data_IF_543373613788
#
_entry.id   IF_543373613788
#
_cell.length_a   1.000
_cell.length_b   1.000
_cell.length_c   1.000
_cell.angle_alpha   90.00
_cell.angle_beta   90.00
_cell.angle_gamma   90.00
#
_symmetry.space_group_name_H-M   'P 1'
#
loop_
_entity.id
_entity.type
_entity.pdbx_description
1 polymer ?
#
# COMPACT_ATOMS: atom_id res chain seq x y z
N UNK A 1 27.81 -61.72 -39.08
CA UNK A 1 29.03 -62.77 -38.89
C UNK A 1 30.62 -61.57 -38.77
N UNK A 2 31.88 -62.00 -38.75
CA UNK A 2 32.92 -61.00 -38.08
C UNK A 2 32.78 -60.07 -37.25
N UNK A 3 32.64 -60.05 -35.93
CA UNK A 3 34.07 -60.34 -34.52
C UNK A 3 35.09 -59.61 -34.74
N UNK A 4 35.53 -58.77 -33.68
CA UNK A 4 36.60 -58.24 -33.12
C UNK A 4 37.47 -57.05 -34.16
N UNK A 5 38.21 -56.05 -33.34
CA UNK A 5 38.90 -56.67 -32.33
C UNK A 5 39.15 -55.39 -31.05
N UNK A 6 39.67 -55.13 -30.12
CA UNK A 6 40.02 -54.29 -29.24
C UNK A 6 41.12 -53.72 -29.50
N UNK A 7 41.93 -52.32 -28.95
CA UNK A 7 43.43 -52.09 -28.12
C UNK A 7 43.12 -50.53 -27.72
N UNK A 8 43.55 -50.22 -26.68
CA UNK A 8 44.17 -48.79 -26.01
C UNK A 8 45.55 -49.22 -26.06
N UNK A 9 47.12 -48.56 -25.84
CA UNK A 9 47.01 -47.09 -24.66
C UNK A 9 47.65 -46.07 -25.06
N UNK A 10 47.75 -44.92 -24.46
CA UNK A 10 48.52 -44.18 -23.65
C UNK A 10 50.11 -44.15 -24.37
N UNK A 11 49.91 -42.71 -24.75
CA UNK A 11 51.65 -41.89 -23.87
C UNK A 11 51.57 -40.93 -24.18
N UNK A 12 52.40 -40.21 -22.94
CA UNK A 12 52.44 -38.76 -22.70
C UNK A 12 53.70 -38.06 -23.03
N UNK A 13 53.98 -37.20 -24.15
CA UNK A 13 55.35 -36.27 -24.23
C UNK A 13 54.69 -34.46 -24.42
N UNK A 14 54.61 -33.81 -23.44
CA UNK A 14 55.96 -32.65 -22.75
C UNK A 14 55.73 -31.84 -23.75
N UNK A 15 55.91 -30.26 -22.66
CA UNK A 15 55.93 -28.95 -23.40
C UNK A 15 57.39 -28.37 -23.80
N UNK A 16 57.12 -27.90 -24.66
CA UNK A 16 58.30 -26.61 -25.20
C UNK A 16 57.64 -25.33 -25.60
N UNK A 17 58.06 -24.25 -25.04
CA UNK A 17 57.19 -23.49 -25.45
C UNK A 17 57.75 -22.60 -26.47
N UNK A 18 57.63 -21.98 -26.86
CA UNK A 18 57.46 -20.74 -27.90
C UNK A 18 56.77 -19.63 -27.79
N UNK A 19 57.04 -18.25 -27.29
CA UNK A 19 55.97 -17.19 -27.03
C UNK A 19 56.01 -16.72 -28.76
N UNK A 20 55.00 -16.56 -28.98
CA UNK A 20 54.46 -15.60 -30.20
C UNK A 20 52.55 -14.77 -29.63
N UNK A 21 52.66 -13.55 -29.32
CA UNK A 21 51.65 -12.98 -28.78
C UNK A 21 50.62 -12.57 -29.90
N UNK A 22 49.14 -13.21 -29.13
CA UNK A 22 48.12 -13.61 -30.70
C UNK A 22 46.89 -12.52 -29.60
N UNK A 23 46.17 -11.64 -29.52
CA UNK A 23 45.20 -11.51 -28.29
C UNK A 23 44.03 -12.32 -28.17
N UNK A 24 44.04 -12.44 -27.02
CA UNK A 24 42.72 -13.24 -26.53
C UNK A 24 41.61 -12.62 -26.42
N UNK A 25 40.57 -12.79 -27.44
CA UNK A 25 39.20 -13.08 -27.73
C UNK A 25 38.78 -14.37 -27.11
N UNK A 26 38.59 -14.33 -25.37
CA UNK A 26 37.38 -15.28 -25.05
C UNK A 26 35.82 -15.14 -25.50
N UNK A 27 35.71 -15.79 -26.59
CA UNK A 27 34.10 -15.91 -26.74
C UNK A 27 33.31 -17.06 -26.73
N UNK A 28 33.52 -18.19 -25.97
CA UNK A 28 32.69 -19.10 -25.55
C UNK A 28 31.47 -18.05 -24.94
N UNK A 29 30.59 -17.80 -25.52
CA UNK A 29 29.23 -17.48 -25.10
C UNK A 29 28.26 -18.34 -24.60
N UNK A 30 28.77 -18.44 -23.62
CA UNK A 30 27.30 -19.68 -22.90
C UNK A 30 26.19 -19.46 -22.54
N UNK A 31 25.55 -19.85 -23.68
CA UNK A 31 23.99 -19.77 -24.14
C UNK A 31 23.68 -20.02 -23.18
N UNK A 32 23.21 -20.22 -21.98
CA UNK A 32 22.15 -20.32 -21.13
C UNK A 32 20.65 -19.99 -21.59
N UNK A 33 20.27 -20.62 -22.55
CA UNK A 33 18.50 -20.07 -22.77
C UNK A 33 18.12 -20.05 -21.43
N UNK A 34 18.24 -18.95 -20.78
CA UNK A 34 17.50 -18.54 -19.55
C UNK A 34 16.08 -18.50 -19.70
N UNK A 35 15.49 -19.65 -19.81
CA UNK A 35 14.28 -19.93 -19.74
C UNK A 35 13.35 -19.56 -18.43
N UNK A 36 13.35 -18.04 -18.61
CA UNK A 36 12.68 -17.55 -17.20
C UNK A 36 11.18 -17.77 -17.20
N UNK A 37 11.30 -18.59 -15.92
CA UNK A 37 10.19 -19.13 -15.33
C UNK A 37 9.39 -17.50 -14.28
N UNK A 38 8.24 -17.67 -15.36
CA UNK A 38 8.09 -16.18 -14.29
C UNK A 38 7.67 -16.46 -12.90
N UNK A 39 8.14 -14.98 -12.08
CA UNK A 39 8.14 -14.87 -10.87
C UNK A 39 6.81 -15.43 -10.25
N UNK A 40 6.64 -16.22 -9.12
CA UNK A 40 5.38 -16.49 -8.80
C UNK A 40 4.77 -15.21 -8.30
N UNK A 41 3.53 -15.37 -8.69
CA UNK A 41 2.59 -14.13 -8.21
C UNK A 41 2.43 -14.18 -6.90
N UNK A 42 1.91 -13.13 -6.16
CA UNK A 42 0.81 -13.36 -5.08
C UNK A 42 -0.32 -14.70 -5.41
N UNK A 43 0.07 -15.71 -4.91
CA UNK A 43 -1.48 -16.50 -5.10
C UNK A 43 -2.56 -15.85 -4.64
N UNK A 44 -3.67 -16.63 -4.67
CA UNK A 44 -4.36 -16.23 -3.07
C UNK A 44 -4.38 -17.23 -2.33
N UNK A 45 -3.22 -18.41 -2.68
CA UNK A 45 -2.87 -19.25 -1.10
C UNK A 45 -1.55 -17.97 -0.40
N UNK A 46 -1.11 -17.05 -1.65
CA UNK A 46 -0.28 -16.55 -0.21
C UNK A 46 -1.08 -15.30 0.31
N UNK A 47 -1.96 -14.98 -0.89
CA UNK A 47 -2.98 -13.67 0.58
C UNK A 47 -3.22 -14.38 1.45
N UNK A 48 -3.95 -16.14 1.55
CA UNK A 48 -4.28 -16.15 2.37
C UNK A 48 -3.59 -17.03 3.63
N UNK A 49 -2.30 -17.25 3.32
CA UNK A 49 -1.09 -17.35 4.01
C UNK A 49 -0.87 -15.60 4.85
N UNK A 50 -0.67 -14.75 4.46
CA UNK A 50 -0.30 -13.35 4.88
C UNK A 50 -2.05 -13.13 5.77
N UNK A 51 -2.98 -13.25 4.90
CA UNK A 51 -4.39 -12.26 6.21
C UNK A 51 -4.34 -13.68 7.38
N UNK A 52 -3.57 -15.21 7.48
CA UNK A 52 -3.78 -16.10 8.28
C UNK A 52 -2.49 -16.29 9.29
N UNK A 53 -1.57 -15.51 8.87
CA UNK A 53 -0.26 -14.75 9.75
C UNK A 53 -0.52 -13.48 10.28
N UNK A 54 -1.24 -12.54 9.78
CA UNK A 54 -1.80 -11.28 10.29
C UNK A 54 -2.71 -11.93 11.41
N UNK A 55 -3.58 -12.61 11.74
CA UNK A 55 -4.52 -13.16 12.30
C UNK A 55 -3.80 -14.00 13.86
N UNK A 56 -2.83 -14.35 13.16
CA UNK A 56 -1.78 -14.87 14.38
C UNK A 56 -0.64 -13.76 15.36
N UNK A 57 -0.79 -12.96 14.34
CA UNK A 57 0.34 -11.71 14.99
C UNK A 57 -0.92 -11.07 16.06
N UNK A 58 -2.17 -10.88 15.29
CA UNK A 58 -3.43 -10.28 16.57
C UNK A 58 -3.58 -11.05 17.17
N UNK A 59 -3.76 -12.52 17.55
CA UNK A 59 -3.35 -13.30 18.30
C UNK A 59 -3.08 -13.11 19.36
N UNK A 60 -1.30 -13.12 19.49
CA UNK A 60 0.11 -12.91 20.03
C UNK A 60 -0.45 -11.48 20.87
N UNK A 61 -0.77 -10.36 20.18
CA UNK A 61 -0.66 -8.85 20.54
C UNK A 61 -2.45 -8.95 21.90
N UNK A 62 -2.82 -9.57 21.16
CA UNK A 62 -4.29 -9.46 22.21
C UNK A 62 -3.76 -10.67 23.45
N UNK A 63 -3.19 -11.90 23.53
CA UNK A 63 -2.30 -12.59 24.32
C UNK A 63 -1.40 -11.70 25.21
N UNK A 64 -0.63 -10.82 24.78
CA UNK A 64 0.16 -9.74 25.02
C UNK A 64 -0.48 -9.19 26.34
N UNK A 65 -1.33 -8.39 25.61
CA UNK A 65 -2.80 -7.83 26.32
C UNK A 65 -2.96 -8.22 27.38
N UNK A 66 -3.52 -9.61 27.47
CA UNK A 66 -4.21 -10.51 28.20
C UNK A 66 -3.47 -10.63 29.75
N UNK A 67 -2.27 -11.13 29.56
CA UNK A 67 -0.64 -11.25 30.61
C UNK A 67 -0.16 -9.35 31.26
N UNK A 68 -1.30 -8.11 30.57
CA UNK A 68 -0.75 -7.22 31.27
C UNK A 68 -2.47 -6.91 31.80
N UNK A 69 -3.13 -7.31 31.45
CA UNK A 69 -4.63 -7.16 32.63
C UNK A 69 -4.54 -8.26 33.94
N UNK A 70 -5.26 -7.17 34.83
CA UNK A 70 -5.58 -7.81 36.42
C UNK A 70 -4.67 -7.90 37.44
N UNK A 71 -4.84 -8.54 38.66
CA UNK A 71 -3.91 -7.67 39.88
C UNK A 71 -2.80 -8.48 39.43
N UNK A 72 -2.29 -9.00 39.16
CA UNK A 72 -0.73 -9.25 38.46
C UNK A 72 0.03 -9.12 37.26
N UNK A 73 0.00 -8.06 36.39
CA UNK A 73 0.82 -8.14 35.17
C UNK A 73 1.57 -9.52 35.14
N UNK A 74 1.86 -10.04 33.81
CA UNK A 74 3.23 -10.76 33.73
C UNK A 74 3.93 -10.09 32.44
N UNK A 75 4.22 -8.99 32.70
CA UNK A 75 5.51 -8.46 31.77
C UNK A 75 6.71 -9.26 31.55
N UNK A 76 6.76 -10.53 31.59
CA UNK A 76 7.79 -11.38 30.77
C UNK A 76 6.54 -12.47 29.92
N UNK A 77 5.94 -12.62 29.95
CA UNK A 77 5.06 -13.57 29.18
C UNK A 77 4.82 -12.54 28.22
N UNK A 78 4.20 -11.52 28.23
CA UNK A 78 3.73 -10.34 27.49
C UNK A 78 4.73 -10.23 26.54
N UNK A 79 6.22 -9.83 26.92
CA UNK A 79 7.25 -9.83 25.59
C UNK A 79 7.51 -10.49 25.04
N UNK A 80 6.74 -12.75 25.69
CA UNK A 80 7.61 -13.71 24.86
C UNK A 80 6.45 -13.41 23.66
N UNK A 81 4.93 -13.33 23.89
CA UNK A 81 3.89 -12.89 23.02
C UNK A 81 4.35 -11.82 21.73
N UNK A 82 4.66 -10.90 22.19
CA UNK A 82 5.40 -10.05 21.95
C UNK A 82 6.67 -10.41 20.51
N UNK A 83 7.76 -11.50 21.34
CA UNK A 83 8.35 -11.79 20.04
C UNK A 83 7.88 -12.54 19.14
N UNK A 84 6.43 -13.30 19.24
CA UNK A 84 6.33 -14.30 18.28
C UNK A 84 5.25 -13.35 17.30
N UNK A 85 4.53 -12.48 18.01
CA UNK A 85 3.72 -10.88 16.98
C UNK A 85 5.29 -10.97 16.12
N UNK A 86 6.62 -9.99 16.46
CA UNK A 86 7.60 -9.71 15.32
C UNK A 86 7.85 -11.09 14.50
N UNK A 87 7.94 -11.84 14.93
CA UNK A 87 8.43 -13.12 14.04
C UNK A 87 7.56 -13.24 12.34
N UNK A 88 5.75 -13.00 13.38
CA UNK A 88 4.75 -13.24 12.59
C UNK A 88 4.66 -12.24 10.93
N UNK A 89 5.62 -10.89 11.90
CA UNK A 89 5.40 -9.57 10.74
C UNK A 89 6.72 -10.13 10.33
N UNK A 90 7.52 -10.25 11.01
CA UNK A 90 8.61 -10.09 9.66
C UNK A 90 8.77 -11.52 8.58
N UNK A 91 7.63 -12.37 8.61
CA UNK A 91 7.18 -14.11 7.71
C UNK A 91 5.95 -13.27 6.82
N UNK A 92 5.07 -11.99 7.54
CA UNK A 92 4.45 -11.60 6.49
C UNK A 92 5.14 -10.49 5.67
N UNK A 93 6.23 -9.51 6.08
CA UNK A 93 6.94 -9.01 5.37
C UNK A 93 8.20 -9.36 4.42
N UNK A 94 8.70 -10.69 4.67
CA UNK A 94 9.05 -11.10 3.62
C UNK A 94 8.21 -12.19 2.37
N UNK A 95 6.73 -12.00 2.41
CA UNK A 95 5.84 -12.46 1.59
C UNK A 95 5.71 -11.41 0.85
N UNK A 96 5.85 -9.99 0.79
CA UNK A 96 5.76 -9.18 0.09
C UNK A 96 6.69 -9.12 -0.99
N UNK A 97 6.17 -8.83 -2.19
CA UNK A 97 6.95 -8.60 -3.55
C UNK A 97 7.94 -7.42 -3.67
N UNK A 98 7.80 -6.78 -2.62
CA UNK A 98 8.02 -4.81 -2.71
C UNK A 98 9.41 -5.08 -1.75
N UNK A 99 9.63 -5.67 -0.66
CA UNK A 99 10.59 -5.36 0.02
C UNK A 99 12.03 -5.71 -0.29
N UNK A 100 12.32 -6.60 -1.64
CA UNK A 100 13.53 -6.67 -1.72
C UNK A 100 14.17 -5.11 -2.50
N UNK A 101 12.65 -4.33 -3.22
CA UNK A 101 13.11 -2.86 -3.77
C UNK A 101 13.27 -2.07 -2.77
N UNK A 102 12.77 -1.95 -1.43
CA UNK A 102 12.54 -1.11 -0.51
C UNK A 102 14.24 -1.19 -0.04
N UNK A 103 14.72 -2.25 0.42
CA UNK A 103 16.20 -2.72 0.73
C UNK A 103 16.94 -2.20 -0.18
N UNK A 104 16.90 -2.28 -1.30
CA UNK A 104 17.70 -1.84 -2.37
C UNK A 104 17.62 -0.49 -2.25
N UNK A 105 16.31 0.00 -2.36
CA UNK A 105 15.80 1.93 -2.24
C UNK A 105 16.80 2.38 -0.99
N UNK A 106 16.42 1.52 0.19
CA UNK A 106 17.42 1.93 1.74
C UNK A 106 18.89 2.12 1.34
N UNK A 107 19.40 1.08 1.10
CA UNK A 107 20.96 1.01 0.85
C UNK A 107 21.58 1.63 -0.40
N UNK A 108 20.69 2.17 -1.31
CA UNK A 108 21.45 3.40 -2.32
C UNK A 108 21.21 4.32 -1.37
N UNK A 109 19.86 5.35 -0.81
CA UNK A 109 20.21 6.32 -0.06
C UNK A 109 21.34 6.50 0.90
N UNK A 110 21.57 5.02 1.79
CA UNK A 110 22.38 5.41 2.98
C UNK A 110 24.16 5.89 2.09
N UNK A 111 24.11 4.76 0.84
CA UNK A 111 25.41 4.91 0.35
C UNK A 111 25.22 6.75 -0.04
N UNK A 112 24.78 7.25 -0.25
CA UNK A 112 24.12 8.34 -0.94
C UNK A 112 24.46 9.34 0.06
N UNK A 113 24.87 9.15 1.38
CA UNK A 113 24.74 10.07 2.69
C UNK A 113 26.54 10.11 3.00
N UNK A 114 27.08 9.28 2.38
CA UNK A 114 28.63 9.39 2.80
C UNK A 114 29.33 9.36 1.24
N UNK A 115 29.04 8.23 0.17
CA UNK A 115 29.25 8.18 -1.36
C UNK A 115 29.51 9.23 -1.83
N UNK A 116 30.13 9.38 -3.37
CA UNK A 116 30.06 10.54 -4.70
C UNK A 116 28.23 9.67 -5.52
N UNK A 117 27.98 10.95 -6.19
CA UNK A 117 26.92 10.32 -7.03
C UNK A 117 26.94 8.99 -8.06
N UNK A 118 28.07 9.33 -8.80
CA UNK A 118 28.93 8.34 -9.18
C UNK A 118 29.30 7.14 -8.56
N UNK A 119 29.35 6.91 -7.45
CA UNK A 119 29.28 5.69 -6.95
C UNK A 119 28.32 5.04 -6.38
N UNK A 120 27.02 5.80 -6.08
CA UNK A 120 25.82 5.45 -6.21
C UNK A 120 24.80 5.01 -7.43
N UNK A 121 25.35 5.71 -8.76
CA UNK A 121 24.86 5.47 -9.26
C UNK A 121 24.43 3.74 -10.32
N UNK A 122 25.46 2.78 -9.97
CA UNK A 122 25.30 1.36 -9.62
C UNK A 122 24.01 0.68 -8.90
N UNK A 123 23.62 1.38 -8.05
CA UNK A 123 22.83 0.52 -7.07
C UNK A 123 21.46 0.80 -7.64
N UNK A 124 21.28 1.83 -8.64
CA UNK A 124 20.21 1.36 -9.16
C UNK A 124 19.73 1.05 -10.31
N UNK A 125 20.57 -0.11 -10.70
CA UNK A 125 20.64 -1.36 -11.58
C UNK A 125 19.57 -2.58 -10.79
N UNK A 126 20.19 -2.89 -9.67
CA UNK A 126 19.45 -3.70 -9.18
C UNK A 126 17.92 -3.63 -8.79
N UNK A 127 17.56 -1.79 -8.15
CA UNK A 127 16.24 -1.35 -8.31
C UNK A 127 15.58 -1.66 -9.69
N UNK A 128 15.97 -0.93 -10.84
CA UNK A 128 15.38 -1.12 -12.10
C UNK A 128 14.87 -3.10 -12.36
N UNK A 129 15.55 -3.46 -12.27
CA UNK A 129 15.35 -5.03 -12.17
C UNK A 129 14.71 -5.53 -11.70
N UNK A 130 13.81 -4.61 -10.28
CA UNK A 130 13.41 -5.40 -9.01
C UNK A 130 11.99 -4.59 -10.05
N UNK A 131 11.78 -3.35 -10.21
CA UNK A 131 10.92 -3.42 -10.86
C UNK A 131 9.98 -3.59 -12.21
N UNK A 132 11.45 -3.80 -12.57
CA UNK A 132 11.14 -5.20 -13.96
C UNK A 132 9.81 -6.39 -13.75
N UNK A 133 10.70 -7.21 -12.70
CA UNK A 133 10.53 -8.26 -11.86
C UNK A 133 8.82 -7.89 -11.56
N UNK A 134 8.46 -6.68 -11.08
CA UNK A 134 7.25 -6.02 -10.11
C UNK A 134 6.23 -6.10 -11.48
N UNK A 135 6.44 -5.30 -12.32
CA UNK A 135 5.29 -4.83 -13.57
C UNK A 135 4.28 -5.84 -13.78
N UNK A 136 4.37 -7.37 -13.63
CA UNK A 136 3.47 -8.39 -13.99
C UNK A 136 2.74 -8.32 -12.51
N UNK A 137 2.91 -7.57 -11.57
CA UNK A 137 2.49 -7.49 -10.04
C UNK A 137 1.68 -6.53 -9.81
N UNK A 138 2.17 -5.26 -10.19
CA UNK A 138 1.67 -4.07 -9.61
C UNK A 138 2.70 -3.31 -10.84
N UNK A 139 1.48 -1.93 -10.59
CA UNK A 139 2.21 -0.59 -11.67
C UNK A 139 3.68 -0.16 -10.98
N UNK A 140 4.96 -0.39 -11.38
CA UNK A 140 5.94 0.04 -11.38
C UNK A 140 6.01 1.29 -12.48
N UNK A 141 5.43 1.67 -13.22
CA UNK A 141 5.57 3.06 -13.78
C UNK A 141 6.10 4.19 -13.31
N UNK A 142 4.91 5.26 -12.13
CA UNK A 142 5.59 5.80 -11.67
C UNK A 142 6.85 5.86 -10.58
N UNK A 143 7.35 4.21 -10.18
CA UNK A 143 7.87 4.30 -9.09
C UNK A 143 9.27 3.91 -10.17
N UNK A 144 9.28 3.59 -11.69
CA UNK A 144 10.41 3.98 -12.30
C UNK A 144 10.37 5.49 -12.81
N UNK A 145 9.60 6.24 -13.05
CA UNK A 145 9.73 7.73 -13.44
C UNK A 145 10.46 8.23 -12.18
N UNK A 146 10.11 7.95 -10.83
CA UNK A 146 10.99 8.51 -9.55
C UNK A 146 12.36 7.83 -9.66
N UNK A 147 12.53 6.81 -10.14
CA UNK A 147 14.01 6.25 -10.62
C UNK A 147 14.99 6.86 -11.30
N UNK A 148 14.21 6.95 -12.56
CA UNK A 148 14.87 7.82 -14.20
C UNK A 148 15.54 8.77 -13.38
N UNK A 149 14.40 9.84 -12.45
CA UNK A 149 14.67 11.25 -12.15
C UNK A 149 15.95 11.20 -10.81
N UNK A 150 15.65 9.95 -10.26
CA UNK A 150 16.75 10.00 -9.11
C UNK A 150 18.35 9.84 -10.17
N UNK A 151 18.27 8.69 -11.25
CA UNK A 151 19.71 8.54 -12.39
C UNK A 151 19.94 9.88 -12.68
N UNK A 152 19.09 10.51 -13.26
CA UNK A 152 19.44 11.95 -13.62
C UNK A 152 20.24 13.03 -12.39
N UNK A 153 19.29 13.14 -11.41
CA UNK A 153 20.32 13.97 -10.43
C UNK A 153 21.44 13.30 -9.83
N UNK A 154 21.80 12.09 -10.22
CA UNK A 154 23.13 11.77 -9.42
C UNK A 154 24.12 11.90 -10.86
N UNK A 155 23.45 11.79 -12.22
CA UNK A 155 24.71 12.24 -12.97
C UNK A 155 25.03 13.81 -12.56
N UNK A 156 23.68 14.85 -12.28
CA UNK A 156 23.87 16.13 -12.44
C UNK A 156 24.48 16.38 -11.16
N UNK A 157 24.95 15.33 -10.29
CA UNK A 157 26.18 16.03 -8.70
C UNK A 157 25.03 15.95 -7.69
N UNK A 158 23.37 16.39 -8.11
CA UNK A 158 22.58 16.44 -6.87
C UNK A 158 21.71 15.32 -6.26
N UNK A 159 22.88 15.25 -4.92
CA UNK A 159 22.90 14.27 -3.78
C UNK A 159 21.51 14.66 -2.87
N UNK A 160 21.18 15.77 -2.86
CA UNK A 160 19.60 16.23 -2.31
C UNK A 160 18.63 15.95 -3.13
N UNK A 161 18.12 15.39 -4.44
CA UNK A 161 17.47 15.54 -5.41
C UNK A 161 17.59 14.24 -5.58
N UNK A 162 18.49 13.36 -5.34
CA UNK A 162 18.41 12.02 -5.84
C UNK A 162 17.75 11.19 -4.56
N UNK A 163 18.01 11.35 -3.75
CA UNK A 163 17.84 11.22 -2.24
C UNK A 163 16.38 11.16 -2.06
N UNK A 164 15.66 12.57 -2.22
CA UNK A 164 14.54 13.14 -2.68
C UNK A 164 13.24 11.85 -3.67
N UNK A 165 14.14 12.08 -4.92
CA UNK A 165 13.24 11.08 -5.95
C UNK A 165 13.30 9.72 -5.71
N UNK A 166 14.75 9.05 -4.65
CA UNK A 166 14.75 7.72 -4.19
C UNK A 166 13.32 7.72 -3.04
N UNK A 167 13.26 8.71 -2.50
CA UNK A 167 12.38 8.60 -1.63
C UNK A 167 11.18 8.43 -1.97
N UNK A 168 10.87 9.04 -3.60
CA UNK A 168 9.33 8.70 -3.89
C UNK A 168 9.18 7.91 -4.71
N UNK A 169 10.41 7.16 -5.10
CA UNK A 169 10.29 5.67 -5.33
C UNK A 169 9.61 4.67 -4.55
N UNK A 170 10.40 4.53 -3.16
CA UNK A 170 9.43 3.99 -1.56
C UNK A 170 7.97 4.63 -1.78
N UNK A 171 8.08 5.85 -1.78
CA UNK A 171 6.24 6.38 -1.72
C UNK A 171 5.29 5.77 -3.16
N UNK A 172 5.99 5.43 -3.68
CA UNK A 172 5.12 4.75 -4.77
C UNK A 172 5.08 3.50 -4.86
N UNK A 173 6.16 2.67 -4.31
CA UNK A 173 5.84 1.42 -3.75
C UNK A 173 5.01 1.34 -2.43
N UNK A 174 4.66 2.14 -1.56
CA UNK A 174 4.02 2.26 -0.68
C UNK A 174 2.50 1.61 -0.87
N UNK A 175 2.32 2.60 -2.02
CA UNK A 175 0.71 1.55 -2.59
C UNK A 175 0.13 0.19 -2.29
N UNK A 176 1.09 -0.64 -2.19
CA UNK A 176 0.67 -2.24 -1.89
C UNK A 176 0.76 -2.43 -0.73
N UNK A 177 1.88 -1.74 -0.13
CA UNK A 177 1.90 -1.56 1.79
C UNK A 177 0.28 -1.05 2.26
N UNK A 178 -0.40 -0.16 1.97
CA UNK A 178 -1.18 0.64 2.15
C UNK A 178 -2.68 0.44 2.84
N UNK A 179 -2.30 -0.74 2.36
CA UNK A 179 -3.08 -1.97 2.66
C UNK A 179 -2.90 -3.19 4.29
N UNK A 180 -1.57 -2.83 4.49
CA UNK A 180 -1.06 -3.46 5.36
C UNK A 180 -0.56 -2.78 6.27
N UNK A 181 -0.70 -2.13 7.53
CA UNK A 181 -0.44 -1.30 8.31
C UNK A 181 1.08 -2.03 9.42
N UNK A 182 1.91 -2.87 8.55
CA UNK A 182 2.64 -3.92 9.06
C UNK A 182 4.09 -2.64 10.03
N UNK A 183 4.38 -1.48 9.18
CA UNK A 183 5.70 -0.99 9.65
C UNK A 183 5.24 0.16 11.26
N UNK A 184 3.86 0.23 10.78
CA UNK A 184 3.27 1.40 11.87
C UNK A 184 3.04 0.31 13.47
N UNK A 185 2.65 -1.32 12.93
CA UNK A 185 2.35 -2.50 13.91
C UNK A 185 3.70 -2.83 14.68
N UNK A 186 4.71 -2.77 13.58
CA UNK A 186 6.33 -2.91 14.07
C UNK A 186 6.29 -1.62 15.20
N UNK A 187 6.36 -1.05 14.76
CA UNK A 187 6.78 0.52 15.87
C UNK A 187 5.69 1.06 17.08
N UNK A 188 4.92 0.09 16.97
CA UNK A 188 3.84 0.33 18.42
C UNK A 188 4.20 -1.33 18.69
N UNK A 189 4.68 -2.29 18.47
CA UNK A 189 4.95 -3.69 19.11
C UNK A 189 6.58 -2.80 19.93
N UNK A 190 7.33 -2.43 19.31
CA UNK A 190 8.46 -2.08 19.89
C UNK A 190 8.63 -1.05 21.45
N UNK A 191 7.23 -0.01 20.96
CA UNK A 191 6.89 1.25 21.54
C UNK A 191 6.76 0.13 22.92
N UNK A 192 5.57 -1.04 22.85
CA UNK A 192 5.47 -1.60 23.59
C UNK A 192 6.19 -2.31 24.53
N UNK A 193 7.59 -3.16 23.90
CA UNK A 193 8.19 -3.38 24.38
C UNK A 193 9.00 -2.32 25.10
N UNK A 194 9.20 -1.42 24.75
CA UNK A 194 10.44 -0.45 25.49
C UNK A 194 9.34 -0.11 26.72
N UNK A 195 8.25 0.11 26.52
CA UNK A 195 7.78 0.30 28.11
C UNK A 195 7.80 -0.79 28.89
N UNK A 196 7.56 -2.00 28.65
CA UNK A 196 7.58 -3.25 29.26
C UNK A 196 9.04 -3.21 29.96
N UNK A 197 9.92 -2.79 29.19
CA UNK A 197 11.25 -2.86 30.01
C UNK A 197 11.67 -1.61 30.39
N UNK A 198 10.38 -0.72 31.18
CA UNK A 198 10.38 0.22 31.77
C UNK A 198 9.62 0.04 32.69
N UNK A 199 9.00 -1.34 33.06
CA UNK A 199 7.86 -1.54 33.69
C UNK A 199 6.42 -1.04 33.58
N UNK A 200 6.30 0.01 32.64
CA UNK A 200 5.43 1.01 32.48
C UNK A 200 4.35 0.10 31.52
N UNK A 201 3.21 -0.56 32.10
CA UNK A 201 2.28 -1.76 31.63
C UNK A 201 1.44 -0.89 31.29
N UNK A 202 1.29 0.40 31.95
CA UNK A 202 0.00 1.38 31.12
C UNK A 202 0.06 1.52 29.61
N UNK A 203 1.52 2.26 29.59
CA UNK A 203 2.36 2.51 28.23
C UNK A 203 1.91 1.41 27.24
N UNK A 204 2.53 0.62 27.59
CA UNK A 204 2.43 -0.28 27.06
C UNK A 204 1.38 -1.30 26.29
N UNK A 205 0.32 -1.19 27.59
CA UNK A 205 -1.40 -1.74 26.88
C UNK A 205 -1.43 -1.01 26.01
N UNK A 206 -1.50 0.01 26.32
CA UNK A 206 -1.59 1.80 24.90
C UNK A 206 -1.08 1.45 23.92
N UNK A 207 0.06 1.05 24.09
CA UNK A 207 0.63 0.60 22.43
C UNK A 207 0.13 -0.54 22.14
N UNK A 208 0.01 -1.36 22.44
CA UNK A 208 -0.61 -2.74 22.20
C UNK A 208 -2.00 -2.67 21.63
N UNK A 209 -2.89 -2.07 22.19
CA UNK A 209 -4.68 -1.38 21.98
C UNK A 209 -4.43 -1.13 20.71
N UNK A 210 -3.37 -0.07 20.04
CA UNK A 210 -3.15 0.39 18.77
C UNK A 210 -2.56 -0.15 18.04
N UNK A 211 -1.78 -1.43 18.16
CA UNK A 211 -1.00 -2.19 17.31
C UNK A 211 -2.14 -3.58 17.29
N UNK A 212 -3.11 -3.81 17.91
CA UNK A 212 -4.31 -4.85 17.65
C UNK A 212 -5.20 -3.96 16.49
N UNK A 213 -5.98 -2.68 16.55
CA UNK A 213 -6.52 -2.04 16.08
C UNK A 213 -6.20 -1.85 14.33
N UNK A 214 -4.61 -1.71 14.33
CA UNK A 214 -4.17 -2.00 13.14
C UNK A 214 -4.27 -3.47 12.39
N UNK A 215 -4.04 -4.71 13.02
CA UNK A 215 -3.79 -5.85 12.25
C UNK A 215 -5.55 -6.39 12.55
N UNK A 216 -6.45 -6.17 13.36
CA UNK A 216 -7.70 -6.33 12.85
C UNK A 216 -8.09 -5.99 11.58
N UNK A 217 -7.56 -4.39 10.90
CA UNK A 217 -7.93 -3.74 10.00
C UNK A 217 -7.32 -4.68 8.57
N UNK A 218 -5.82 -5.51 9.08
CA UNK A 218 -5.11 -6.38 8.22
C UNK A 218 -6.20 -7.63 8.08
N UNK A 219 -6.78 -8.49 9.05
CA UNK A 219 -7.52 -9.44 9.07
C UNK A 219 -8.91 -9.34 8.17
N UNK A 220 -9.47 -7.87 8.23
CA UNK A 220 -10.42 -8.22 7.30
C UNK A 220 -10.67 -7.62 6.41
N UNK A 221 -9.61 -7.17 6.18
CA UNK A 221 -9.28 -6.43 4.77
C UNK A 221 -9.29 -7.37 3.57
N UNK A 222 -8.31 -8.40 3.87
CA UNK A 222 -7.98 -8.99 2.72
C UNK A 222 -9.83 -10.27 2.08
N UNK A 223 -10.28 -10.40 3.29
CA UNK A 223 -11.58 -11.05 2.63
C UNK A 223 -12.76 -10.00 2.28
N UNK A 224 -12.74 -9.16 2.48
CA UNK A 224 -13.68 -7.69 2.34
C UNK A 224 -13.91 -7.87 0.52
N UNK A 225 -15.20 -7.77 0.64
CA UNK A 225 -15.32 -7.59 -1.05
C UNK A 225 -15.06 -5.84 -1.49
N UNK A 226 -15.00 -5.04 -0.78
CA UNK A 226 -14.28 -4.14 -1.30
C UNK A 226 -12.90 -3.89 -1.57
N UNK A 227 -11.92 -4.66 -0.95
CA UNK A 227 -10.05 -4.80 -0.88
C UNK A 227 -10.52 -5.83 -2.62
N UNK A 228 -11.35 -6.52 -2.64
CA UNK A 228 -11.52 -7.66 -3.94
C UNK A 228 -11.71 -6.99 -5.10
N UNK A 229 -12.81 -5.97 -5.17
CA UNK A 229 -13.11 -4.63 -6.29
C UNK A 229 -12.37 -4.46 -6.61
N UNK A 230 -11.51 -3.45 -5.21
CA UNK A 230 -10.65 -2.84 -5.59
C UNK A 230 -9.74 -3.27 -6.76
N UNK A 231 -8.86 -4.60 -6.00
CA UNK A 231 -7.97 -5.20 -6.79
C UNK A 231 -8.41 -6.01 -8.28
N UNK A 232 -9.46 -5.83 -8.52
CA UNK A 232 -9.89 -6.41 -9.85
C UNK A 232 -10.31 -5.29 -10.55
N UNK A 233 -10.85 -3.88 -10.51
CA UNK A 233 -10.71 -2.65 -10.83
C UNK A 233 -9.17 -2.22 -11.51
N UNK A 234 -8.26 -2.45 -10.22
CA UNK A 234 -6.93 -2.73 -10.87
C UNK A 234 -6.74 -3.39 -11.77
N UNK A 235 -6.69 -4.36 -11.83
CA UNK A 235 -5.64 -5.27 -13.01
C UNK A 235 -6.99 -4.89 -14.46
N UNK A 236 -8.13 -4.75 -14.09
CA UNK A 236 -8.55 -4.24 -15.39
C UNK A 236 -7.97 -3.18 -15.74
N UNK A 237 -7.57 -2.20 -15.24
CA UNK A 237 -6.96 -1.52 -15.69
C UNK A 237 -5.53 -1.28 -16.48
N UNK A 238 -4.75 -2.51 -15.70
CA UNK A 238 -3.21 -3.00 -16.34
C UNK A 238 -3.66 -3.49 -17.66
N UNK A 239 -4.79 -4.26 -17.67
CA UNK A 239 -5.44 -5.42 -18.75
C UNK A 239 -5.79 -4.92 -19.94
N UNK A 240 -6.26 -3.59 -20.02
CA UNK A 240 -6.68 -2.59 -20.75
C UNK A 240 -5.11 -1.55 -21.63
N UNK A 241 -4.76 -1.45 -20.55
CA UNK A 241 -3.00 -0.60 -20.98
C UNK A 241 -2.27 -1.12 -21.75
N UNK A 242 -2.39 -2.72 -21.27
CA UNK A 242 -1.41 -3.61 -22.54
C UNK A 242 -2.29 -3.91 -23.87
N UNK A 243 -3.50 -3.54 -23.44
CA UNK A 243 -4.09 -4.25 -25.17
C UNK A 243 -5.22 -5.65 -24.26
N UNK A 244 -5.09 -5.71 -23.44
CA UNK A 244 -5.57 -7.42 -23.23
C UNK A 244 -7.13 -7.26 -22.77
N UNK A 245 -7.71 -6.61 -23.24
CA UNK A 245 -9.41 -6.59 -23.41
C UNK A 245 -10.02 -6.95 -22.98
N UNK A 246 -10.12 -8.54 -23.59
CA UNK A 246 -10.60 -9.63 -23.00
C UNK A 246 -10.45 -9.99 -21.33
N UNK A 247 -9.31 -9.98 -20.96
CA UNK A 247 -9.18 -9.90 -19.76
C UNK A 247 -9.41 -8.86 -18.90
N UNK A 248 -9.42 -7.43 -19.22
CA UNK A 248 -10.04 -6.01 -18.80
C UNK A 248 -10.90 -6.71 -18.46
N UNK A 249 -12.06 -7.08 -19.32
CA UNK A 249 -13.28 -7.40 -19.58
C UNK A 249 -13.83 -7.87 -18.03
N UNK A 250 -12.95 -9.35 -17.95
CA UNK A 250 -13.16 -10.43 -17.19
C UNK A 250 -12.52 -9.95 -15.64
N UNK A 251 -11.69 -8.90 -14.91
CA UNK A 251 -11.81 -8.49 -14.29
C UNK A 251 -12.42 -7.03 -13.71
N UNK A 252 -13.51 -6.46 -14.94
CA UNK A 252 -14.58 -5.45 -14.68
C UNK A 252 -15.68 -6.27 -14.19
N UNK A 253 -15.73 -7.62 -14.73
CA UNK A 253 -17.24 -8.48 -14.03
C UNK A 253 -16.75 -9.55 -12.81
N UNK A 254 -15.32 -9.06 -12.39
CA UNK A 254 -15.15 -9.94 -11.29
C UNK A 254 -15.45 -8.99 -10.10
N UNK A 255 -14.95 -7.30 -10.05
CA UNK A 255 -15.08 -6.14 -9.07
C UNK A 255 -16.79 -6.09 -9.39
N UNK A 256 -17.56 -5.58 -9.89
CA UNK A 256 -18.80 -6.28 -10.24
C UNK A 256 -19.40 -7.12 -9.46
N UNK A 257 -18.84 -8.38 -9.16
CA UNK A 257 -19.27 -9.66 -8.35
C UNK A 257 -19.08 -9.42 -7.31
N UNK A 258 -18.15 -8.47 -6.77
CA UNK A 258 -17.24 -7.99 -5.22
C UNK A 258 -18.57 -6.85 -4.53
N UNK A 259 -18.61 -6.15 -5.45
CA UNK A 259 -19.38 -4.84 -5.40
C UNK A 259 -20.53 -5.35 -5.03
N UNK A 260 -21.67 -6.10 -5.70
CA UNK A 260 -22.93 -6.76 -5.22
C UNK A 260 -22.82 -7.30 -4.09
N UNK A 261 -21.80 -7.87 -3.48
CA UNK A 261 -21.14 -8.43 -2.31
C UNK A 261 -20.97 -7.21 -1.06
N UNK A 262 -20.48 -6.70 -1.71
CA UNK A 262 -20.15 -5.32 -0.69
C UNK A 262 -21.78 -4.16 -0.52
N UNK A 263 -22.64 -4.26 -1.56
CA UNK A 263 -23.81 -4.16 -1.33
C UNK A 263 -25.16 -4.44 -0.61
N UNK A 264 -24.68 -5.72 -0.25
CA UNK A 264 -25.24 -6.59 0.85
C UNK A 264 -24.84 -6.32 2.43
N UNK A 265 -24.31 -5.11 2.67
CA UNK A 265 -23.90 -4.50 3.78
C UNK A 265 -25.11 -4.18 4.32
N UNK A 266 -25.09 -4.66 5.95
CA UNK A 266 -25.76 -4.08 6.61
C UNK A 266 -25.43 -2.18 7.03
N UNK A 267 -24.41 -2.13 7.08
CA UNK A 267 -23.81 -0.38 6.87
C UNK A 267 -24.24 0.21 5.81
N UNK A 268 -25.09 1.70 6.08
CA UNK A 268 -26.11 1.79 5.02
C UNK A 268 -25.25 2.92 4.03
N UNK A 269 -24.13 3.38 4.91
CA UNK A 269 -22.85 4.19 3.96
C UNK A 269 -22.38 3.22 2.72
N UNK A 270 -22.08 2.06 3.16
CA UNK A 270 -21.36 1.15 2.51
C UNK A 270 -22.45 0.12 1.19
N UNK A 271 -23.28 -0.01 1.56
CA UNK A 271 -24.44 -0.44 0.88
C UNK A 271 -25.04 0.93 -0.47
N UNK A 272 -25.26 2.02 0.21
CA UNK A 272 -26.17 3.16 -1.10
C UNK A 272 -24.21 3.20 -2.04
N UNK A 273 -23.61 3.42 -1.39
CA UNK A 273 -22.33 3.97 -2.32
C UNK A 273 -21.63 2.51 -3.55
N UNK A 274 -21.76 1.52 -3.08
CA UNK A 274 -21.69 0.28 -3.82
C UNK A 274 -22.41 -0.29 -4.92
N UNK A 275 -23.65 0.57 -4.51
CA UNK A 275 -24.93 -0.04 -5.29
C UNK A 275 -24.55 1.39 -6.85
N UNK A 276 -23.86 2.20 -6.65
CA UNK A 276 -23.99 3.39 -7.17
C UNK A 276 -22.64 3.14 -8.07
N UNK A 277 -21.58 2.02 -7.67
CA UNK A 277 -20.27 1.87 -8.09
C UNK A 277 -20.92 0.47 -8.89
N UNK A 278 -21.38 -0.40 -8.88
CA UNK A 278 -21.99 -1.75 -9.73
C UNK A 278 -22.40 -0.98 -10.92
N UNK A 279 -23.37 0.17 -10.73
CA UNK A 279 -24.06 0.44 -11.87
C UNK A 279 -22.43 1.18 -12.87
N UNK A 280 -21.67 1.89 -12.01
CA UNK A 280 -20.66 2.57 -12.92
C UNK A 280 -19.79 1.75 -13.53
N UNK A 281 -19.02 0.64 -12.59
CA UNK A 281 -18.46 -0.61 -13.07
C UNK A 281 -18.90 -1.31 -14.52
N UNK A 282 -20.35 -1.38 -14.34
CA UNK A 282 -20.97 -2.23 -15.32
C UNK A 282 -21.03 -1.41 -16.92
N UNK A 283 -20.82 -0.03 -16.71
CA UNK A 283 -20.66 0.90 -17.74
C UNK A 283 -19.67 0.77 -18.23
N UNK A 284 -18.14 0.65 -17.64
CA UNK A 284 -16.50 0.74 -17.88
C UNK A 284 -16.41 -0.37 -19.52
N UNK A 285 -17.58 -1.62 -19.49
CA UNK A 285 -17.31 -2.50 -20.43
C UNK A 285 -17.57 -2.08 -21.65
N UNK A 286 -18.74 -1.28 -22.26
CA UNK A 286 -18.68 -0.77 -23.22
C UNK A 286 -17.55 0.32 -23.56
N UNK A 287 -17.02 0.79 -22.92
CA UNK A 287 -15.78 1.98 -23.01
C UNK A 287 -14.67 1.08 -23.64
N UNK A 288 -14.67 -0.37 -23.09
CA UNK A 288 -13.69 -1.03 -23.78
C UNK A 288 -13.74 -1.37 -25.39
N UNK A 289 -15.38 -1.86 -25.37
CA UNK A 289 -15.61 -1.93 -26.87
C UNK A 289 -15.56 -0.61 -27.89
N UNK A 290 -15.49 0.51 -27.15
CA UNK A 290 -15.14 1.22 -28.22
C UNK A 290 -13.93 1.96 -27.78
N UNK A 291 -13.18 1.15 -27.58
CA UNK A 291 -11.78 2.04 -27.08
C UNK A 291 -11.94 3.49 -26.64
N UNK A 292 -13.07 3.94 -26.05
CA UNK A 292 -13.14 5.42 -25.49
C UNK A 292 -11.57 5.63 -24.73
N UNK A 293 -11.22 6.45 -24.61
CA UNK A 293 -10.37 7.66 -24.09
C UNK A 293 -10.98 7.39 -22.33
N UNK A 294 -11.82 7.92 -22.27
CA UNK A 294 -12.46 8.13 -20.58
C UNK A 294 -12.43 6.34 -20.00
N UNK A 295 -12.09 5.34 -20.75
CA UNK A 295 -11.75 4.27 -20.16
C UNK A 295 -11.22 4.91 -18.86
N UNK A 296 -9.38 4.86 -19.01
CA UNK A 296 -8.82 4.65 -18.02
C UNK A 296 -9.16 5.88 -17.03
N UNK A 297 -9.73 6.85 -17.23
CA UNK A 297 -10.26 8.19 -16.18
C UNK A 297 -11.18 7.39 -15.42
N UNK A 298 -12.76 6.99 -16.00
CA UNK A 298 -13.58 6.40 -14.92
C UNK A 298 -13.34 5.20 -14.21
N UNK A 299 -12.17 4.30 -14.66
CA UNK A 299 -11.80 3.05 -14.24
C UNK A 299 -11.19 3.88 -12.88
N UNK A 300 -9.97 4.76 -13.11
CA UNK A 300 -9.61 5.23 -11.96
C UNK A 300 -10.64 5.91 -10.86
N UNK A 301 -11.30 6.90 -11.50
CA UNK A 301 -12.21 7.41 -10.34
C UNK A 301 -13.08 5.94 -9.70
N UNK A 302 -13.92 4.84 -10.05
CA UNK A 302 -14.45 3.59 -9.40
C UNK A 302 -13.46 3.43 -8.75
N UNK A 303 -12.37 3.24 -9.13
CA UNK A 303 -10.84 2.67 -8.48
C UNK A 303 -10.86 3.01 -6.84
N UNK A 304 -10.87 3.99 -7.14
CA UNK A 304 -10.54 5.51 -6.39
C UNK A 304 -11.47 5.60 -4.86
N UNK A 305 -12.70 5.38 -5.55
CA UNK A 305 -13.74 4.99 -4.77
C UNK A 305 -14.25 4.26 -4.04
N UNK A 306 -13.98 2.89 -4.50
CA UNK A 306 -14.01 2.02 -3.87
C UNK A 306 -12.89 1.99 -2.51
N UNK A 307 -11.27 2.22 -3.16
CA UNK A 307 -10.42 2.70 -1.83
C UNK A 307 -11.32 3.30 -0.56
N UNK A 308 -11.53 4.59 -1.21
CA UNK A 308 -12.00 5.57 0.06
C UNK A 308 -12.87 4.59 1.02
N UNK A 309 -14.09 3.79 0.17
CA UNK A 309 -14.86 3.15 0.86
C UNK A 309 -14.51 1.83 1.89
N UNK A 310 -13.66 1.36 0.95
CA UNK A 310 -12.50 0.23 1.70
C UNK A 310 -12.05 0.39 3.06
N UNK A 311 -11.63 1.97 3.49
CA UNK A 311 -10.87 2.41 4.15
C UNK A 311 -11.42 2.91 5.18
N UNK A 312 -12.85 3.91 4.88
CA UNK A 312 -13.78 3.88 5.45
C UNK A 312 -14.46 3.13 6.57
N UNK A 313 -14.44 1.94 6.05
CA UNK A 313 -14.96 0.32 6.33
C UNK A 313 -14.20 0.10 7.73
N UNK A 314 -12.92 0.04 7.45
CA UNK A 314 -12.33 -0.53 8.28
C UNK A 314 -12.16 0.04 9.48
N UNK A 315 -11.85 1.80 9.38
CA UNK A 315 -12.01 3.20 10.59
C UNK A 315 -13.54 3.03 11.57
N UNK A 316 -14.57 2.34 10.65
CA UNK A 316 -15.84 1.99 11.38
C UNK A 316 -15.75 0.69 12.05
N UNK A 317 -14.86 -0.13 11.78
CA UNK A 317 -14.89 -0.99 12.67
C UNK A 317 -13.96 -1.06 13.62
N UNK A 318 -13.08 -0.63 13.51
CA UNK A 318 -11.92 0.24 14.65
C UNK A 318 -12.66 0.84 15.44
N UNK A 319 -13.69 1.72 15.35
CA UNK A 319 -14.34 2.61 16.01
C UNK A 319 -15.57 1.78 16.54
N UNK A 320 -16.12 0.80 16.50
CA UNK A 320 -17.33 -0.16 16.95
C UNK A 320 -16.34 -1.01 17.55
N UNK A 321 -15.26 -1.22 17.82
CA UNK A 321 -15.02 -1.64 18.66
C UNK A 321 -14.45 -1.28 20.07
N UNK A 322 -13.65 0.21 19.54
CA UNK A 322 -13.32 1.12 20.79
C UNK A 322 -15.17 1.73 21.41
N UNK A 323 -16.08 1.43 20.71
CA UNK A 323 -17.11 2.05 21.75
C UNK A 323 -17.68 0.99 22.73
N UNK A 324 -17.66 -0.29 22.89
CA UNK A 324 -17.64 -0.82 23.43
C UNK A 324 -16.64 -0.40 25.50
N UNK A 325 -15.65 0.65 24.80
CA UNK A 325 -14.75 0.79 26.21
C UNK A 325 -15.29 2.31 26.66
N UNK A 326 -16.28 2.95 26.30
CA UNK A 326 -16.82 4.14 26.31
C UNK A 326 -15.59 5.55 26.08
N UNK A 327 -15.24 5.03 24.98
CA UNK A 327 -14.25 6.10 24.02
C UNK A 327 -14.99 6.11 22.72
N UNK A 328 -14.88 7.60 22.06
CA UNK A 328 -15.22 7.71 20.60
C UNK A 328 -16.71 8.47 20.32
N UNK A 329 -17.22 9.61 20.97
CA UNK A 329 -17.88 10.18 20.87
C UNK A 329 -17.45 11.13 19.87
N UNK A 330 -18.04 11.35 18.63
CA UNK A 330 -17.91 12.58 17.15
C UNK A 330 -17.02 11.61 16.19
N UNK A 331 -16.38 10.25 16.84
CA UNK A 331 -15.38 9.64 16.08
C UNK A 331 -15.88 8.74 14.55
N UNK A 332 -17.92 8.57 14.38
CA UNK A 332 -18.22 8.24 13.15
C UNK A 332 -18.11 9.52 12.68
N UNK A 333 -18.52 10.46 12.89
CA UNK A 333 -19.32 11.59 11.85
C UNK A 333 -17.56 12.24 11.52
N UNK A 334 -16.28 12.14 12.12
CA UNK A 334 -15.12 12.25 11.53
C UNK A 334 -14.85 11.44 10.72
N UNK A 335 -15.39 10.05 10.73
CA UNK A 335 -14.84 8.82 9.64
C UNK A 335 -16.21 9.52 8.07
N UNK A 336 -16.81 10.14 8.51
CA UNK A 336 -17.62 9.80 7.28
C UNK A 336 -17.25 11.32 6.52
N UNK A 337 -16.83 12.28 7.51
CA UNK A 337 -16.85 13.29 6.89
C UNK A 337 -15.53 13.39 6.51
N UNK A 338 -14.30 12.34 6.55
CA UNK A 338 -13.11 11.96 5.81
C UNK A 338 -13.24 10.91 4.51
N UNK A 339 -14.38 10.56 4.46
CA UNK A 339 -14.55 9.40 3.18
C UNK A 339 -15.44 10.80 1.96
N UNK A 340 -16.33 11.99 2.50
CA UNK A 340 -17.26 12.48 1.75
C UNK A 340 -15.96 13.89 1.02
N UNK A 341 -14.84 14.05 1.94
CA UNK A 341 -13.44 15.23 1.71
C UNK A 341 -12.76 14.18 0.67
N UNK A 342 -12.48 12.86 0.87
CA UNK A 342 -12.04 11.78 -0.06
C UNK A 342 -12.79 11.83 -1.27
N UNK A 343 -13.88 11.61 -1.40
CA UNK A 343 -14.91 11.59 -2.54
C UNK A 343 -14.95 12.68 -3.24
N UNK A 344 -14.95 13.91 -2.66
CA UNK A 344 -14.72 15.38 -3.09
C UNK A 344 -13.83 15.59 -3.67
N UNK A 345 -12.11 15.17 -3.35
CA UNK A 345 -10.79 15.08 -3.91
C UNK A 345 -11.29 14.00 -5.09
N UNK A 346 -11.57 12.78 -5.24
CA UNK A 346 -12.19 11.95 -6.30
C UNK A 346 -12.49 13.08 -7.64
N UNK A 347 -13.81 13.44 -7.38
CA UNK A 347 -14.65 14.04 -8.28
C UNK A 347 -14.22 15.07 -8.89
N UNK A 348 -13.44 15.89 -8.28
CA UNK A 348 -12.57 17.44 -8.54
C UNK A 348 -11.77 16.65 -9.53
N UNK A 349 -10.30 16.17 -9.12
CA UNK A 349 -9.18 15.91 -9.88
C UNK A 349 -9.18 14.51 -10.65
N UNK A 350 -10.19 14.03 -10.32
CA UNK A 350 -9.98 12.21 -11.83
C UNK A 350 -11.00 12.53 -12.16
N UNK A 351 -11.93 12.93 -11.65
CA UNK A 351 -13.54 13.44 -12.58
C UNK A 351 -13.66 14.38 -13.28
N UNK A 352 -12.78 15.20 -12.73
CA UNK A 352 -13.07 16.98 -13.43
C UNK A 352 -14.41 17.62 -13.19
N UNK A 353 -15.48 16.25 -11.92
CA UNK A 353 -16.35 17.50 -11.60
C UNK A 353 -16.74 17.98 -10.60
N UNK A 354 -16.77 19.32 -10.59
CA UNK A 354 -16.16 20.28 -9.76
C UNK A 354 -17.78 20.35 -8.57
N UNK A 355 -19.20 20.34 -9.66
CA UNK A 355 -20.55 19.74 -8.57
C UNK A 355 -20.36 18.79 -7.96
N UNK A 356 -20.62 17.47 -8.73
CA UNK A 356 -19.91 16.25 -7.46
C UNK A 356 -18.90 16.87 -6.85
N UNK A 357 -18.09 17.48 -6.75
CA UNK A 357 -16.93 17.44 -5.96
C UNK A 357 -17.25 18.71 -4.44
N UNK A 358 -18.50 19.89 -5.03
CA UNK A 358 -19.02 20.33 -4.05
C UNK A 358 -20.32 20.27 -2.87
N UNK A 359 -21.01 18.98 -3.80
CA UNK A 359 -22.12 18.16 -3.04
C UNK A 359 -21.17 17.54 -1.93
N UNK A 360 -19.97 16.51 -1.93
CA UNK A 360 -19.26 15.82 -1.09
C UNK A 360 -18.60 16.78 -0.22
N UNK A 361 -18.38 18.15 -0.67
CA UNK A 361 -17.58 19.10 0.28
C UNK A 361 -18.67 19.18 1.55
N UNK A 362 -19.83 19.98 0.88
CA UNK A 362 -20.99 19.98 1.68
C UNK A 362 -21.82 19.49 2.63
N UNK A 363 -21.91 17.90 2.50
CA UNK A 363 -22.02 16.76 3.09
C UNK A 363 -20.84 16.61 4.21
N UNK A 364 -19.42 16.68 3.56
CA UNK A 364 -17.73 16.53 4.81
C UNK A 364 -18.34 17.81 5.69
N UNK A 365 -18.45 18.79 5.22
CA UNK A 365 -19.01 19.86 6.51
C UNK A 365 -19.66 19.56 7.43
N UNK A 366 -21.07 19.19 7.00
CA UNK A 366 -22.15 18.56 7.63
C UNK A 366 -22.02 17.67 8.91
N UNK A 367 -21.27 16.86 8.69
CA UNK A 367 -20.06 15.61 9.21
C UNK A 367 -19.67 16.35 10.28
N UNK A 368 -18.90 17.06 9.96
CA UNK A 368 -17.49 17.99 10.69
C UNK A 368 -18.36 18.93 11.77
N UNK A 369 -19.67 19.57 11.13
CA UNK A 369 -20.67 20.09 12.31
C UNK A 369 -21.10 19.21 13.35
N UNK A 370 -21.49 18.27 12.89
CA UNK A 370 -22.08 17.27 13.55
C UNK A 370 -20.97 16.48 14.92
N UNK A 371 -20.06 16.19 14.48
CA UNK A 371 -18.73 15.72 15.08
C UNK A 371 -18.15 17.03 16.28
N UNK A 372 -18.18 18.14 15.82
CA UNK A 372 -17.96 19.10 16.89
C UNK A 372 -18.92 19.27 18.23
N UNK A 373 -20.16 19.04 17.95
CA UNK A 373 -20.99 18.87 18.60
C UNK A 373 -21.04 17.53 20.01
N UNK A 374 -20.30 16.45 19.78
CA UNK A 374 -20.24 15.13 20.31
C UNK A 374 -18.72 14.97 20.85
N UNK A 375 -17.81 15.49 20.13
CA UNK A 375 -16.15 15.64 20.76
C UNK A 375 -16.29 16.54 21.83
N UNK A 376 -15.07 16.52 22.81
CA UNK A 376 -14.59 17.16 24.04
C UNK A 376 -14.63 17.96 23.74
N UNK A 377 -14.96 19.22 25.26
CA UNK A 377 -14.53 20.44 24.40
C UNK A 377 -13.16 21.18 24.71
N UNK A 378 -12.21 20.23 24.69
CA UNK A 378 -11.03 20.34 24.28
C UNK A 378 -10.31 20.07 22.63
N UNK A 379 -11.27 19.17 22.29
CA UNK A 379 -10.72 19.20 20.51
C UNK A 379 -11.98 19.83 19.59
N UNK A 380 -12.96 20.52 20.24
CA UNK A 380 -14.30 21.40 19.22
C UNK A 380 -13.64 22.14 18.76
N UNK A 381 -13.00 22.79 19.16
CA UNK A 381 -11.88 24.39 18.44
C UNK A 381 -11.11 23.75 17.22
N UNK A 382 -10.29 21.84 17.68
CA UNK A 382 -9.65 21.57 16.08
C UNK A 382 -10.64 21.04 15.13
N UNK A 383 -11.82 20.66 15.54
CA UNK A 383 -13.15 20.54 14.81
C UNK A 383 -13.65 21.37 13.96
N UNK A 384 -13.91 22.36 13.86
CA UNK A 384 -13.81 23.94 13.89
C UNK A 384 -12.77 24.38 12.85
N UNK A 385 -11.85 24.31 13.52
CA UNK A 385 -10.52 24.47 12.54
C UNK A 385 -10.36 23.62 11.36
N UNK A 386 -10.83 22.31 10.91
CA UNK A 386 -10.97 21.42 9.94
C UNK A 386 -11.73 22.18 9.22
N UNK A 387 -13.18 22.17 9.77
CA UNK A 387 -14.67 22.69 8.89
C UNK A 387 -14.23 23.53 8.23
N UNK A 388 -13.33 24.83 8.60
CA UNK A 388 -12.74 26.09 8.01
C UNK A 388 -11.74 25.95 7.04
N UNK A 389 -11.19 25.10 7.27
CA UNK A 389 -10.39 24.12 5.94
C UNK A 389 -11.29 23.83 4.58
N UNK A 390 -12.30 22.94 5.08
CA UNK A 390 -13.18 22.62 4.30
C UNK A 390 -13.94 23.71 3.52
N UNK A 391 -14.41 24.57 3.80
CA UNK A 391 -15.28 25.94 3.84
C UNK A 391 -14.05 26.63 2.77
N UNK A 392 -12.69 26.34 2.55
CA UNK A 392 -11.87 27.06 1.63
C UNK A 392 -11.85 26.06 0.70
N UNK A 393 -11.89 24.91 0.72
CA UNK A 393 -11.71 23.57 -0.50
C UNK A 393 -12.75 24.17 -1.09
N UNK A 394 -14.22 24.11 -0.48
CA UNK A 394 -15.42 24.21 -0.79
C UNK A 394 -15.44 26.16 -1.89
N UNK A 395 -15.09 27.14 -1.22
CA UNK A 395 -14.71 28.14 -2.42
C UNK A 395 -13.76 28.21 -3.18
N UNK A 396 -12.62 27.37 -3.35
CA UNK A 396 -12.12 27.07 -4.51
C UNK A 396 -12.76 26.14 -5.17
N UNK A 397 -13.10 25.38 -4.90
CA UNK A 397 -14.32 24.46 -6.02
C UNK A 397 -15.36 25.56 -6.85
N UNK A 398 -15.79 26.04 -6.13
CA UNK A 398 -16.84 27.23 -6.66
C UNK A 398 -16.15 28.01 -7.55
N UNK A 399 -15.19 28.52 -7.15
CA UNK A 399 -14.31 29.74 -8.19
C UNK A 399 -13.57 29.22 -9.42
N UNK A 400 -13.63 27.63 -9.52
CA UNK A 400 -12.36 26.80 -10.34
C UNK A 400 -11.02 26.78 -10.25
N UNK A 401 -10.88 27.37 -9.05
CA UNK A 401 -9.41 27.28 -8.84
C UNK A 401 -8.43 25.46 -9.10
N UNK A 402 -7.95 24.94 -9.62
CA UNK A 402 -7.67 24.08 -9.72
C UNK A 402 -5.94 24.00 -9.82
N UNK A 403 -5.19 24.69 -8.97
CA UNK A 403 -4.27 24.97 -8.79
C UNK A 403 -3.77 23.34 -7.55
N UNK A 404 -1.91 23.38 -7.95
CA UNK A 404 -1.22 22.68 -6.99
C UNK A 404 -1.62 22.74 -5.31
N UNK A 405 -1.69 24.10 -5.33
CA UNK A 405 -2.09 24.04 -3.77
C UNK A 405 -3.57 23.48 -3.07
N UNK A 406 -4.54 23.69 -3.98
CA UNK A 406 -5.65 22.54 -3.93
C UNK A 406 -5.07 21.42 -3.32
N UNK A 407 -4.82 20.77 -4.15
CA UNK A 407 -4.49 19.39 -4.13
C UNK A 407 -4.01 18.89 -2.71
N UNK A 408 -2.78 20.40 -2.00
CA UNK A 408 -1.72 19.77 -0.99
C UNK A 408 -3.39 19.67 -0.20
N UNK A 409 -3.87 21.22 -0.08
CA UNK A 409 -4.73 21.27 0.81
C UNK A 409 -6.00 20.42 1.31
N UNK A 410 -6.26 19.63 0.29
CA UNK A 410 -7.54 18.66 0.32
C UNK A 410 -6.28 17.64 0.90
N UNK A 411 -5.28 16.63 0.69
CA UNK A 411 -4.49 15.74 1.36
C UNK A 411 -4.21 16.24 2.91
N UNK A 412 -3.84 17.61 3.13
CA UNK A 412 -3.77 18.11 4.72
C UNK A 412 -4.93 18.21 5.77
N UNK A 413 -6.02 18.61 5.01
CA UNK A 413 -7.27 18.54 5.58
C UNK A 413 -7.59 16.97 6.12
N UNK A 414 -7.51 16.15 4.88
CA UNK A 414 -7.71 14.84 5.27
C UNK A 414 -6.49 13.98 6.12
N UNK A 415 -5.78 14.38 6.12
CA UNK A 415 -4.64 13.70 6.90
C UNK A 415 -4.56 14.46 8.49
N UNK A 416 -5.56 15.55 8.54
CA UNK A 416 -5.96 16.20 9.84
C UNK A 416 -7.18 15.85 10.39
N UNK A 417 -8.03 14.82 9.84
CA UNK A 417 -9.24 14.44 10.53
C UNK A 417 -8.70 12.85 10.65
N UNK A 418 -8.09 12.39 9.95
CA UNK A 418 -7.47 11.31 10.05
C UNK A 418 -6.80 11.16 11.56
N UNK A 419 -5.50 11.76 11.61
CA UNK A 419 -5.20 12.43 13.14
C UNK A 419 -5.61 12.33 14.32
N UNK A 420 -6.79 13.43 13.87
CA UNK A 420 -8.22 13.60 15.15
C UNK A 420 -8.88 12.46 15.52
N UNK A 421 -9.48 11.53 14.27
CA UNK A 421 -9.51 9.92 14.27
C UNK A 421 -9.04 9.20 15.52
N UNK A 422 -8.21 9.10 15.53
CA UNK A 422 -6.66 8.02 15.92
C UNK A 422 -6.42 9.16 16.82
N UNK A 423 -6.91 10.03 17.83
CA UNK A 423 -6.33 10.51 18.94
C UNK A 423 -7.53 10.42 19.94
N UNK A 424 -8.59 10.50 19.72
CA UNK A 424 -10.74 10.48 20.07
C UNK A 424 -10.31 9.16 20.61
#
# INVERSE_FOLDING_TARGET
>A
MNTLFRLKPVTVALMAALVASGPVLANEAIQEELTVSPGRQISPQDEVTISATAVKVLRHIAAARGELTGDKPDSSKAKLELEQSNRLLDIIQAALPTTKVKDRIWVARKHLEYENTDEVLPDLVPIYVSLDELVDYMPTAKAKDHLDNAKQALKDGDKPKASEHLQAVDDALLYVEADLPLSSTRVLVEQARAALDKTDVKAADQALAAAEDNIVFVSLSFESPLTQAKAALFRAQQNYALGEKAFAKADLDAAVVFLERAAQSEDKVVRDATNALVSEVRGLNSLIDTNSQDFSVKTEHAWHRVKALSERSAESISTGWQRFRAEGAGKKDLIEAKLQLAFARIDRFIASDDAAAGIELAEAKSYLDAAANQVPAEQQAEVQGIASQVDRLENAVNSGDKSHADVQAFNQTESHIAKLIHRL
#
